data_IF_038768287346
#
_entry.id   IF_038768287346
#
_cell.length_a   1.000
_cell.length_b   1.000
_cell.length_c   1.000
_cell.angle_alpha   90.00
_cell.angle_beta   90.00
_cell.angle_gamma   90.00
#
_symmetry.space_group_name_H-M   'P 1'
#
loop_
_entity.id
_entity.type
_entity.pdbx_description
1 polymer ?
#
# COMPACT_ATOMS: atom_id res chain seq x y z
N UNK A 1 -0.58 45.10 26.05
CA UNK A 1 0.13 44.00 24.92
C UNK A 1 -0.68 42.72 25.67
N UNK A 2 -2.37 42.40 25.83
CA UNK A 2 -2.98 41.30 26.62
C UNK A 2 -4.14 40.89 25.77
N UNK A 3 -4.82 41.35 24.72
CA UNK A 3 -5.92 41.22 24.39
C UNK A 3 -6.12 40.40 22.87
N UNK A 4 -5.19 40.16 21.74
CA UNK A 4 -5.34 39.79 20.38
C UNK A 4 -3.62 39.09 20.48
N UNK A 5 -3.91 37.46 20.49
CA UNK A 5 -2.95 36.59 20.19
C UNK A 5 -2.45 36.90 18.75
N UNK A 6 -1.97 37.73 18.10
CA UNK A 6 -1.16 37.96 16.43
C UNK A 6 -0.09 37.34 17.06
N UNK A 7 0.52 36.49 16.64
CA UNK A 7 2.06 35.97 16.37
C UNK A 7 2.36 36.05 15.54
N UNK A 8 2.47 37.93 15.01
CA UNK A 8 3.16 38.35 13.79
C UNK A 8 4.39 37.36 13.65
N UNK A 9 4.37 36.63 12.40
CA UNK A 9 5.74 36.36 12.00
C UNK A 9 7.07 37.05 11.95
N UNK A 10 8.16 37.22 12.38
CA UNK A 10 9.55 38.20 12.98
C UNK A 10 9.54 38.98 12.25
N UNK A 11 10.03 37.93 10.46
CA UNK A 11 9.82 39.12 9.16
C UNK A 11 9.36 39.90 9.07
N UNK A 12 7.39 39.99 9.55
CA UNK A 12 6.40 40.79 9.36
C UNK A 12 6.93 41.50 10.44
N UNK A 13 7.57 41.68 11.29
CA UNK A 13 7.57 42.96 12.48
C UNK A 13 8.91 43.87 11.83
N UNK A 14 9.65 43.17 11.61
CA UNK A 14 10.91 43.30 10.85
C UNK A 14 10.72 44.76 9.80
N UNK A 15 10.10 44.18 8.99
CA UNK A 15 9.03 45.22 7.84
C UNK A 15 8.82 46.42 7.83
N UNK A 16 7.49 46.04 8.96
CA UNK A 16 6.87 47.25 9.38
C UNK A 16 7.52 48.01 10.70
N UNK A 17 8.98 47.81 11.07
CA UNK A 17 10.05 48.66 11.76
C UNK A 17 10.44 49.48 10.90
N UNK A 18 11.03 48.74 9.42
CA UNK A 18 11.76 49.14 8.44
C UNK A 18 10.71 50.46 7.60
N UNK A 19 9.83 50.23 7.11
CA UNK A 19 8.25 50.95 7.13
C UNK A 19 8.40 52.31 8.01
N UNK A 20 8.11 52.15 9.05
CA UNK A 20 7.99 52.98 10.10
C UNK A 20 9.20 53.87 10.25
N UNK A 21 10.51 53.37 10.42
CA UNK A 21 11.74 54.28 10.49
C UNK A 21 11.92 55.19 9.10
N UNK A 22 11.33 54.61 7.73
CA UNK A 22 11.68 55.52 6.64
C UNK A 22 10.47 56.13 6.22
N UNK A 23 9.21 56.00 6.79
CA UNK A 23 8.05 57.19 6.88
C UNK A 23 8.55 58.29 7.93
N UNK A 24 9.12 57.79 9.16
CA UNK A 24 9.67 59.14 10.46
C UNK A 24 10.82 59.24 9.49
N UNK A 25 11.73 59.21 8.84
CA UNK A 25 12.51 59.59 8.35
C UNK A 25 12.40 60.75 6.78
N UNK A 26 11.08 60.32 6.25
CA UNK A 26 10.30 61.09 5.24
C UNK A 26 9.58 62.17 5.25
N UNK A 27 8.93 61.75 6.65
CA UNK A 27 8.34 63.22 7.69
C UNK A 27 9.35 64.27 8.34
N UNK A 28 10.66 63.91 8.55
CA UNK A 28 11.68 65.40 8.66
C UNK A 28 12.23 66.04 7.30
N UNK A 29 11.80 65.42 6.31
CA UNK A 29 12.31 66.14 5.33
C UNK A 29 10.76 67.14 4.63
N UNK A 30 9.87 66.02 5.28
CA UNK A 30 8.37 66.93 4.06
C UNK A 30 7.26 66.32 5.11
N UNK A 31 6.85 67.35 6.14
CA UNK A 31 5.64 66.66 7.32
C UNK A 31 4.57 66.11 6.74
N UNK A 32 4.00 66.64 5.17
CA UNK A 32 2.84 65.85 4.95
C UNK A 32 3.28 64.28 4.20
N UNK A 33 4.49 63.65 4.67
CA UNK A 33 4.29 62.96 3.57
C UNK A 33 3.89 61.39 4.28
N UNK A 34 2.64 60.98 2.97
CA UNK A 34 2.81 59.71 3.18
C UNK A 34 2.93 58.45 2.52
N UNK A 35 3.74 57.73 3.09
CA UNK A 35 4.41 56.48 2.43
C UNK A 35 3.63 55.51 2.02
N UNK A 36 2.64 55.21 2.69
CA UNK A 36 1.80 54.30 2.22
C UNK A 36 0.79 54.31 1.17
N UNK A 37 0.64 55.11 1.14
CA UNK A 37 -0.76 55.98 -0.38
C UNK A 37 0.75 55.92 -1.30
N UNK A 38 1.66 56.25 -1.54
CA UNK A 38 2.67 56.58 -2.59
C UNK A 38 2.88 55.23 -2.97
N UNK A 39 3.27 54.29 -2.23
CA UNK A 39 3.86 52.83 -2.22
C UNK A 39 3.11 52.02 -2.48
N UNK A 40 1.27 52.18 -2.47
CA UNK A 40 0.43 51.69 -2.85
C UNK A 40 0.15 51.12 -3.96
N UNK A 41 0.74 52.33 -5.34
CA UNK A 41 0.28 51.86 -6.38
C UNK A 41 1.07 51.20 -7.10
N UNK A 42 2.19 51.56 -6.43
CA UNK A 42 3.55 50.49 -7.28
C UNK A 42 3.51 48.88 -6.57
N UNK A 43 3.31 48.85 -5.95
CA UNK A 43 2.90 47.43 -5.17
C UNK A 43 2.12 46.79 -6.23
N UNK A 44 0.55 47.30 -6.51
CA UNK A 44 -0.79 46.84 -7.17
C UNK A 44 -0.10 47.08 -8.64
N UNK A 45 0.53 47.78 -8.97
CA UNK A 45 1.26 47.92 -10.51
C UNK A 45 2.03 46.18 -10.61
N UNK A 46 2.99 46.36 -9.64
CA UNK A 46 3.82 44.66 -9.36
C UNK A 46 2.96 43.04 -9.46
N UNK A 47 2.22 43.76 -8.72
CA UNK A 47 1.33 42.82 -8.18
C UNK A 47 0.41 42.31 -9.40
N UNK A 48 0.12 42.93 -10.12
CA UNK A 48 -0.72 42.88 -11.22
C UNK A 48 0.13 42.21 -12.39
N UNK A 49 1.43 42.47 -12.88
CA UNK A 49 2.88 42.00 -13.25
C UNK A 49 2.73 40.31 -12.67
N UNK A 50 2.90 40.43 -11.88
CA UNK A 50 2.96 39.18 -11.16
C UNK A 50 2.11 37.90 -11.43
N UNK A 51 0.60 38.58 -11.20
CA UNK A 51 -0.66 37.79 -11.70
C UNK A 51 -1.06 37.90 -13.42
N UNK A 52 -0.36 38.41 -14.67
CA UNK A 52 -0.22 38.04 -15.56
C UNK A 52 -0.24 36.55 -16.17
N UNK A 53 -1.60 36.46 -17.10
CA UNK A 53 -1.66 35.16 -17.45
C UNK A 53 -0.51 34.47 -18.43
N UNK A 54 0.62 35.24 -18.69
CA UNK A 54 1.85 34.95 -19.09
C UNK A 54 2.72 34.41 -18.01
N UNK A 55 2.56 34.72 -16.75
CA UNK A 55 3.29 33.37 -15.40
C UNK A 55 2.74 32.26 -15.36
N UNK A 56 1.25 32.21 -15.50
CA UNK A 56 0.98 30.93 -15.52
C UNK A 56 0.46 30.07 -16.34
N UNK A 57 1.07 30.58 -17.64
CA UNK A 57 1.36 29.55 -18.75
C UNK A 57 3.00 29.08 -18.81
N UNK A 58 4.18 30.49 -18.30
CA UNK A 58 5.10 30.09 -18.11
C UNK A 58 5.15 28.47 -17.37
N UNK A 59 4.54 28.67 -15.92
CA UNK A 59 4.57 27.42 -14.88
C UNK A 59 3.74 26.49 -15.18
N UNK A 60 3.25 26.53 -16.37
CA UNK A 60 2.40 24.91 -16.59
C UNK A 60 3.14 24.68 -17.91
N UNK A 61 4.01 25.26 -18.94
CA UNK A 61 5.22 24.67 -19.41
C UNK A 61 6.37 24.02 -18.64
N UNK A 62 6.35 25.06 -17.93
CA UNK A 62 7.77 24.10 -16.75
C UNK A 62 7.38 23.23 -15.75
N UNK A 63 5.83 22.83 -15.29
CA UNK A 63 5.38 21.58 -14.62
C UNK A 63 5.56 20.91 -15.93
N UNK A 64 4.80 21.06 -17.20
CA UNK A 64 4.68 20.06 -18.50
C UNK A 64 5.86 19.34 -18.70
N UNK A 65 7.52 20.23 -18.83
CA UNK A 65 8.52 19.66 -19.28
C UNK A 65 9.24 19.02 -17.68
N UNK A 66 9.13 19.14 -16.40
CA UNK A 66 9.39 17.95 -15.77
C UNK A 66 8.98 16.92 -15.85
N UNK A 67 7.07 17.25 -16.11
CA UNK A 67 6.97 15.63 -15.85
C UNK A 67 7.00 14.64 -17.18
N UNK A 68 7.63 15.43 -18.32
CA UNK A 68 7.89 14.68 -19.63
C UNK A 68 9.72 14.50 -19.55
N UNK A 69 10.27 14.94 -18.53
CA UNK A 69 11.59 14.80 -17.87
C UNK A 69 11.60 13.60 -17.31
N UNK A 70 10.60 13.14 -16.32
CA UNK A 70 10.17 12.01 -15.45
C UNK A 70 10.03 10.91 -16.31
N UNK A 71 9.20 11.09 -17.59
CA UNK A 71 8.45 9.77 -18.34
C UNK A 71 9.90 9.75 -18.81
N UNK A 72 10.86 10.50 -19.50
CA UNK A 72 11.71 9.88 -20.36
C UNK A 72 13.06 9.46 -19.76
N UNK A 73 13.18 9.68 -18.35
CA UNK A 73 14.05 8.49 -17.12
C UNK A 73 13.23 7.78 -16.80
N UNK A 74 12.49 7.10 -16.56
CA UNK A 74 11.61 6.08 -16.48
C UNK A 74 12.20 4.78 -17.18
N UNK A 75 12.68 5.00 -18.24
CA UNK A 75 13.07 3.34 -18.96
C UNK A 75 14.49 3.17 -18.86
N UNK A 76 15.11 4.42 -18.32
CA UNK A 76 16.66 4.09 -18.18
C UNK A 76 16.76 3.77 -16.79
N UNK A 77 16.01 3.77 -15.34
CA UNK A 77 16.26 3.38 -14.03
C UNK A 77 15.39 2.01 -14.40
N UNK A 78 14.01 1.92 -15.43
CA UNK A 78 13.51 0.44 -15.28
C UNK A 78 14.72 -0.59 -16.18
N UNK A 79 15.67 0.13 -16.97
CA UNK A 79 16.56 -0.93 -17.56
C UNK A 79 17.26 -1.01 -16.72
N UNK A 80 17.86 -0.10 -15.82
CA UNK A 80 19.11 -0.68 -14.75
C UNK A 80 18.79 -1.68 -13.69
N UNK A 81 17.36 -1.69 -13.26
CA UNK A 81 16.61 -2.31 -12.63
C UNK A 81 16.76 -4.21 -12.96
N UNK A 82 16.19 -3.84 -13.98
CA UNK A 82 16.36 -5.22 -15.01
C UNK A 82 17.78 -5.84 -14.71
N UNK A 83 18.71 -5.03 -15.30
CA UNK A 83 20.24 -5.56 -15.10
C UNK A 83 20.88 -5.89 -13.76
N UNK A 84 20.62 -5.46 -12.91
CA UNK A 84 21.02 -5.23 -11.58
C UNK A 84 19.98 -6.75 -11.24
N UNK A 85 18.67 -7.23 -11.31
CA UNK A 85 18.21 -8.39 -11.35
C UNK A 85 18.83 -9.69 -11.85
N UNK A 86 19.00 -8.69 -13.01
CA UNK A 86 19.69 -10.42 -14.10
C UNK A 86 21.07 -10.59 -13.35
N UNK A 87 21.33 -9.54 -12.70
CA UNK A 87 23.46 -10.15 -12.64
C UNK A 87 23.30 -10.79 -10.88
N UNK A 88 21.68 -10.89 -10.49
CA UNK A 88 21.84 -12.18 -9.26
C UNK A 88 22.18 -10.74 -8.33
N UNK A 89 22.71 -9.75 -8.38
CA UNK A 89 23.05 -8.37 -7.41
C UNK A 89 21.76 -8.01 -7.17
N UNK A 90 20.66 -8.18 -7.04
CA UNK A 90 19.30 -7.84 -6.51
C UNK A 90 19.33 -8.42 -5.24
N UNK A 91 20.00 -7.91 -4.05
CA UNK A 91 20.36 -8.17 -2.47
C UNK A 91 19.10 -7.44 -1.95
N UNK A 92 17.89 -7.87 -2.60
CA UNK A 92 16.70 -7.77 -2.21
C UNK A 92 15.90 -7.83 -1.09
N UNK A 93 16.64 -7.11 0.18
CA UNK A 93 16.21 -7.40 1.61
C UNK A 93 14.49 -7.57 1.85
N UNK A 94 14.02 -8.46 0.89
CA UNK A 94 12.53 -8.69 1.24
C UNK A 94 12.89 -9.48 2.31
N UNK A 95 12.13 -9.30 3.94
CA UNK A 95 12.26 -9.83 4.90
C UNK A 95 11.45 -11.36 4.88
N UNK A 96 12.66 -12.27 4.79
CA UNK A 96 13.00 -13.49 4.14
C UNK A 96 11.80 -14.09 5.15
N UNK A 97 11.49 -13.65 6.63
CA UNK A 97 10.71 -14.07 7.13
C UNK A 97 8.87 -14.25 7.53
N UNK A 98 8.69 -13.18 6.08
CA UNK A 98 7.46 -12.85 5.55
C UNK A 98 6.99 -13.63 4.17
N UNK A 99 8.17 -14.37 3.13
CA UNK A 99 8.08 -15.24 2.26
C UNK A 99 7.88 -16.42 2.70
N UNK A 100 9.32 -16.66 3.69
CA UNK A 100 8.48 -18.32 4.59
C UNK A 100 7.15 -18.50 5.10
N UNK A 101 6.86 -17.47 5.86
CA UNK A 101 5.30 -17.39 6.49
C UNK A 101 4.57 -17.86 5.15
N UNK A 102 4.54 -17.22 3.98
CA UNK A 102 3.59 -17.65 3.03
C UNK A 102 3.61 -18.69 2.50
N UNK A 103 4.96 -19.38 2.71
CA UNK A 103 5.23 -20.82 1.99
C UNK A 103 4.99 -21.80 2.58
N UNK A 104 4.93 -21.75 3.81
CA UNK A 104 4.39 -22.41 5.15
C UNK A 104 2.78 -22.79 4.99
N UNK A 105 2.05 -21.63 5.18
CA UNK A 105 0.46 -21.75 4.76
C UNK A 105 0.37 -21.81 3.66
N UNK A 106 0.69 -21.87 2.41
CA UNK A 106 0.64 -22.17 1.23
C UNK A 106 0.79 -23.99 1.13
N UNK A 107 1.80 -24.72 1.62
CA UNK A 107 2.26 -26.04 1.70
C UNK A 107 0.75 -26.72 2.92
N UNK A 108 0.58 -25.79 3.76
CA UNK A 108 -0.46 -26.30 4.40
C UNK A 108 -1.46 -26.23 4.09
N UNK A 109 -2.10 -25.29 3.15
CA UNK A 109 -3.17 -25.50 2.15
C UNK A 109 -3.11 -26.54 0.94
N UNK A 110 -1.75 -26.84 0.37
CA UNK A 110 -1.84 -27.84 -0.96
C UNK A 110 -2.53 -28.86 -0.03
N UNK A 111 -1.31 -29.06 1.26
CA UNK A 111 -1.75 -31.00 1.76
C UNK A 111 -3.31 -31.09 2.17
N UNK A 112 -3.82 -30.26 2.44
CA UNK A 112 -5.77 -30.09 3.21
C UNK A 112 -6.16 -30.71 1.92
N UNK A 113 -5.57 -29.81 0.99
CA UNK A 113 -6.35 -30.16 -0.57
C UNK A 113 -6.26 -31.40 -1.14
N UNK A 114 -5.25 -31.68 -0.55
CA UNK A 114 -4.63 -33.35 -1.77
C UNK A 114 -5.35 -34.47 -0.76
N UNK A 115 -5.58 -34.55 0.74
CA UNK A 115 -6.36 -35.11 1.74
C UNK A 115 -7.62 -35.14 1.68
N UNK A 116 -8.41 -33.90 1.10
CA UNK A 116 -9.81 -33.89 0.77
C UNK A 116 -9.24 -34.75 -0.51
N UNK A 117 -9.12 -34.27 -1.63
CA UNK A 117 -8.97 -35.32 -2.84
C UNK A 117 -8.96 -36.73 -2.31
N UNK A 118 -7.94 -37.05 -1.54
CA UNK A 118 -7.93 -38.74 -1.09
C UNK A 118 -9.11 -39.17 -0.85
N UNK A 119 -10.26 -38.08 -0.02
CA UNK A 119 -11.36 -38.95 0.76
C UNK A 119 -12.32 -38.75 -0.35
N UNK A 120 -12.37 -37.67 -1.07
CA UNK A 120 -13.52 -37.35 -1.98
C UNK A 120 -13.53 -38.92 -3.21
N UNK A 121 -12.11 -39.36 -3.60
CA UNK A 121 -11.75 -40.58 -4.10
C UNK A 121 -12.49 -41.75 -3.79
N UNK A 122 -12.35 -42.16 -2.24
CA UNK A 122 -12.50 -42.86 -1.50
C UNK A 122 -13.64 -43.30 -1.60
N UNK A 123 -14.72 -42.48 -1.57
CA UNK A 123 -16.43 -41.76 -1.27
C UNK A 123 -17.10 -42.39 -2.31
N UNK A 124 -16.25 -41.72 -3.28
CA UNK A 124 -16.51 -42.62 -4.40
C UNK A 124 -16.04 -44.27 -4.91
N UNK A 125 -14.89 -43.77 -5.20
CA UNK A 125 -15.01 -45.59 -5.12
C UNK A 125 -15.64 -46.20 -4.47
N UNK A 126 -15.82 -46.08 -3.08
CA UNK A 126 -16.88 -46.71 -2.28
C UNK A 126 -18.15 -46.75 -2.86
N UNK A 127 -18.61 -45.78 -3.21
CA UNK A 127 -20.13 -46.07 -3.89
C UNK A 127 -20.31 -47.10 -4.98
N UNK A 128 -18.67 -46.85 -6.00
CA UNK A 128 -19.08 -47.04 -6.87
C UNK A 128 -18.66 -48.51 -7.07
N UNK A 129 -18.06 -49.79 -6.00
CA UNK A 129 -18.30 -51.02 -5.49
C UNK A 129 -18.91 -51.15 -4.84
N UNK A 130 -19.78 -50.48 -4.00
CA UNK A 130 -21.50 -50.39 -3.80
C UNK A 130 -22.89 -51.11 -4.65
N UNK A 131 -22.28 -50.61 -5.87
CA UNK A 131 -23.08 -50.63 -6.84
C UNK A 131 -22.88 -52.33 -8.24
N UNK A 132 -21.40 -52.90 -7.80
CA UNK A 132 -21.09 -53.89 -8.13
C UNK A 132 -22.10 -55.00 -7.71
N UNK A 133 -22.98 -55.84 -8.55
CA UNK A 133 -23.44 -57.04 -7.96
C UNK A 133 -22.45 -58.26 -8.19
N UNK A 134 -21.75 -58.64 -7.44
CA UNK A 134 -20.53 -59.82 -7.35
C UNK A 134 -19.06 -60.13 -6.29
N UNK A 135 -19.68 -59.75 -5.11
CA UNK A 135 -18.75 -60.11 -3.85
C UNK A 135 -19.45 -60.63 -2.68
N UNK A 136 -18.53 -61.22 -1.83
CA UNK A 136 -18.91 -62.14 -0.39
C UNK A 136 -19.80 -60.80 0.10
N UNK A 137 -20.88 -61.41 0.51
CA UNK A 137 -21.81 -60.44 1.37
C UNK A 137 -21.76 -61.21 2.32
N UNK A 138 -21.54 -59.85 3.55
CA UNK A 138 -21.64 -60.29 4.76
C UNK A 138 -22.73 -59.13 5.43
N UNK A 139 -24.01 -59.93 5.58
CA UNK A 139 -25.14 -59.03 6.48
C UNK A 139 -25.66 -58.81 4.60
N UNK A 140 -25.78 -58.82 3.70
CA UNK A 140 -26.72 -58.23 2.66
C UNK A 140 -26.16 -57.00 1.87
N UNK A 141 -24.94 -56.58 2.25
CA UNK A 141 -24.18 -55.35 1.82
C UNK A 141 -23.00 -55.83 1.23
N UNK A 142 -22.17 -55.54 0.54
CA UNK A 142 -20.93 -55.64 -0.42
C UNK A 142 -20.34 -55.64 0.94
N UNK A 143 -19.35 -55.87 1.25
CA UNK A 143 -18.38 -55.78 2.51
C UNK A 143 -17.21 -54.80 2.08
N UNK A 144 -16.67 -54.84 1.25
CA UNK A 144 -15.61 -53.98 0.21
C UNK A 144 -16.04 -52.72 0.51
N UNK A 145 -17.74 -52.36 0.30
CA UNK A 145 -18.55 -50.92 0.81
C UNK A 145 -18.18 -50.37 1.74
N UNK A 146 -18.68 -51.59 2.71
CA UNK A 146 -19.11 -50.87 4.31
C UNK A 146 -17.22 -50.46 4.83
N UNK A 147 -16.61 -51.58 4.22
CA UNK A 147 -15.04 -50.94 4.94
C UNK A 147 -14.29 -49.89 4.24
N UNK A 148 -14.67 -49.39 3.04
CA UNK A 148 -14.26 -48.56 2.26
C UNK A 148 -15.23 -46.73 3.11
N UNK A 149 -16.49 -47.20 3.56
CA UNK A 149 -17.20 -45.91 4.03
C UNK A 149 -16.29 -45.96 5.29
N UNK A 150 -16.30 -46.81 5.97
CA UNK A 150 -15.57 -46.96 7.45
C UNK A 150 -14.37 -46.09 7.55
N UNK A 151 -13.41 -46.66 6.33
CA UNK A 151 -11.97 -45.99 6.38
C UNK A 151 -12.09 -44.60 5.88
N UNK A 152 -12.98 -43.87 4.69
CA UNK A 152 -13.43 -42.85 4.50
C UNK A 152 -13.64 -41.69 6.17
N UNK A 153 -15.09 -42.12 6.18
CA UNK A 153 -15.46 -41.87 8.04
C UNK A 153 -14.34 -41.43 8.66
N UNK A 154 -13.64 -42.15 9.01
CA UNK A 154 -12.31 -42.06 9.83
C UNK A 154 -11.40 -41.07 9.37
N UNK A 155 -11.24 -41.04 8.26
CA UNK A 155 -10.39 -39.98 7.38
C UNK A 155 -10.88 -38.64 7.03
N UNK A 156 -12.07 -38.79 7.07
CA UNK A 156 -13.22 -37.10 6.92
C UNK A 156 -12.82 -37.00 8.19
N UNK A 157 -13.31 -37.70 9.41
CA UNK A 157 -13.19 -37.04 10.80
C UNK A 157 -11.59 -36.35 11.25
N UNK A 158 -10.81 -37.57 10.69
CA UNK A 158 -9.09 -37.24 11.00
C UNK A 158 -8.70 -35.64 10.11
N UNK A 159 -9.00 -35.71 8.65
CA UNK A 159 -8.62 -34.18 8.49
C UNK A 159 -9.72 -32.88 8.65
N UNK A 160 -10.67 -33.09 9.36
CA UNK A 160 -11.50 -32.02 10.05
C UNK A 160 -10.83 -31.91 11.28
N UNK A 161 -10.26 -32.38 12.04
CA UNK A 161 -9.87 -32.48 13.46
C UNK A 161 -8.26 -31.86 12.94
N UNK A 162 -7.35 -32.40 12.10
CA UNK A 162 -6.43 -31.99 11.72
C UNK A 162 -6.36 -30.38 11.00
N UNK A 163 -7.43 -30.04 10.24
CA UNK A 163 -7.91 -28.62 10.12
C UNK A 163 -7.90 -27.62 11.53
N UNK A 164 -8.86 -28.35 12.19
CA UNK A 164 -9.32 -27.85 13.32
C UNK A 164 -7.86 -27.36 14.57
N UNK A 165 -7.26 -28.35 14.76
CA UNK A 165 -5.47 -28.34 15.44
C UNK A 165 -4.45 -27.16 14.87
N UNK A 166 -4.56 -27.19 13.52
CA UNK A 166 -3.81 -25.81 12.69
C UNK A 166 -4.41 -25.03 13.14
N UNK A 167 -5.38 -24.49 12.93
CA UNK A 167 -6.09 -23.11 13.26
C UNK A 167 -5.69 -22.83 14.76
N UNK A 168 -6.02 -23.73 15.36
CA UNK A 168 -5.60 -23.51 17.00
C UNK A 168 -4.31 -23.02 17.33
N UNK A 169 -2.99 -23.82 16.63
CA UNK A 169 -1.92 -23.40 16.63
C UNK A 169 -1.44 -21.79 16.23
N UNK A 170 -2.43 -21.37 15.27
CA UNK A 170 -1.90 -19.93 14.45
C UNK A 170 -2.52 -18.84 15.74
N UNK A 171 -3.35 -19.35 16.80
CA UNK A 171 -3.96 -18.33 17.74
C UNK A 171 -3.15 -18.21 18.74
N UNK A 172 -2.13 -19.17 19.56
CA UNK A 172 -1.06 -19.10 20.23
C UNK A 172 0.17 -18.05 19.90
N UNK A 173 0.63 -17.83 18.66
CA UNK A 173 1.66 -16.99 18.02
C UNK A 173 1.57 -15.71 17.65
N UNK A 174 0.54 -14.95 18.43
CA UNK A 174 0.60 -13.48 18.11
C UNK A 174 0.30 -13.11 19.82
N UNK A 175 1.58 -12.84 20.44
CA UNK A 175 1.90 -11.60 21.23
C UNK A 175 0.31 -10.31 20.88
#
# INVERSE_FOLDING_TARGET
MREHKLVLPPDLALLTKAFITLEGMGCQLEPDFDMAGEALPLLRAEMLARYTPSSLVKRGWRAASEMLGIIADLPHDLSRLIRAARRGKLDIHIDVLHLKHVGDQLDGAVNRLSAGLIIAALIVGSSIVMTVVGGPTLMGLPFFGVLGSFCATIGGVWLVRSIRLSNKADRESRP
#
